data_IF_066120936285
#
_entry.id   IF_066120936285
#
_cell.length_a   1.000
_cell.length_b   1.000
_cell.length_c   1.000
_cell.angle_alpha   90.00
_cell.angle_beta   90.00
_cell.angle_gamma   90.00
#
_symmetry.space_group_name_H-M   'P 1'
#
loop_
_entity.id
_entity.type
_entity.pdbx_description
1 polymer ?
#
# COMPACT_ATOMS: atom_id res chain seq x y z
N UNK A 1 13.49 0.00 -11.53
CA UNK A 1 12.42 -1.07 -11.30
C UNK A 1 12.67 -2.20 -12.24
N UNK A 2 12.35 -3.50 -12.03
CA UNK A 2 12.33 -4.68 -13.08
C UNK A 2 11.30 -4.99 -13.80
N UNK A 3 11.61 -5.59 -14.78
CA UNK A 3 10.77 -5.84 -16.11
C UNK A 3 10.79 -7.06 -16.65
N UNK A 4 9.18 -7.76 -16.67
CA UNK A 4 8.95 -8.70 -17.05
C UNK A 4 8.81 -8.88 -18.11
N UNK A 5 8.96 -9.45 -19.65
CA UNK A 5 8.23 -9.63 -20.99
C UNK A 5 7.06 -10.48 -20.80
N UNK A 6 7.23 -11.55 -20.00
CA UNK A 6 5.48 -12.24 -19.92
C UNK A 6 5.77 -12.86 -18.17
N UNK A 7 4.22 -13.34 -17.75
CA UNK A 7 3.35 -13.57 -17.02
C UNK A 7 4.89 -14.76 -16.51
N UNK A 8 5.27 -15.29 -17.62
CA UNK A 8 5.86 -16.80 -17.07
C UNK A 8 7.55 -16.54 -17.02
N UNK A 9 7.82 -15.14 -17.09
CA UNK A 9 9.46 -14.55 -16.52
C UNK A 9 8.99 -14.60 -14.92
N UNK A 10 7.92 -13.64 -14.98
CA UNK A 10 7.08 -13.35 -13.08
C UNK A 10 7.41 -14.72 -12.43
N UNK A 11 6.88 -15.91 -13.13
CA UNK A 11 6.53 -17.06 -12.23
C UNK A 11 7.72 -17.68 -11.80
N UNK A 12 8.57 -17.53 -12.76
CA UNK A 12 9.75 -18.43 -12.56
C UNK A 12 10.82 -17.78 -11.30
N UNK A 13 10.41 -16.73 -10.84
CA UNK A 13 10.21 -15.57 -9.58
C UNK A 13 9.78 -16.43 -8.36
N UNK A 14 9.10 -17.89 -8.36
CA UNK A 14 8.48 -17.98 -7.27
C UNK A 14 9.03 -18.47 -6.27
N UNK A 15 8.91 -17.92 -5.03
CA UNK A 15 10.15 -17.88 -3.55
C UNK A 15 10.59 -17.22 -3.48
N UNK A 16 10.74 -16.05 -4.25
CA UNK A 16 11.81 -15.34 -4.14
C UNK A 16 11.19 -13.68 -4.21
N UNK A 17 12.73 -12.83 -3.41
CA UNK A 17 12.22 -11.18 -2.97
C UNK A 17 11.74 -10.54 -4.82
N UNK A 18 10.59 -10.11 -5.07
CA UNK A 18 10.40 -9.65 -6.82
C UNK A 18 10.61 -8.37 -6.67
N UNK A 19 10.99 -7.15 -5.48
CA UNK A 19 10.59 -5.80 -5.10
C UNK A 19 10.52 -5.25 -4.40
N UNK A 20 11.34 -4.45 -4.34
CA UNK A 20 11.09 -3.07 -3.20
C UNK A 20 10.32 -2.04 -4.07
N UNK A 21 9.76 -1.03 -3.76
CA UNK A 21 8.98 0.08 -4.27
C UNK A 21 10.33 1.13 -3.52
N UNK A 22 9.84 2.34 -4.26
CA UNK A 22 9.79 3.50 -3.87
C UNK A 22 9.60 3.86 -2.37
N UNK A 23 10.14 5.16 -1.76
CA UNK A 23 9.13 5.34 -0.71
C UNK A 23 7.89 6.59 -1.07
N UNK A 24 7.01 6.47 0.08
CA UNK A 24 5.83 7.45 -0.67
C UNK A 24 5.56 7.94 0.63
N UNK A 25 5.46 9.56 0.64
CA UNK A 25 5.17 10.09 1.57
C UNK A 25 3.32 10.08 2.34
N UNK A 26 2.70 9.98 3.09
CA UNK A 26 1.65 9.82 3.39
C UNK A 26 1.13 11.40 3.84
N UNK A 27 -0.26 11.94 2.83
CA UNK A 27 -0.47 12.92 3.51
C UNK A 27 -1.55 13.10 3.98
N UNK A 28 -1.74 13.94 4.72
CA UNK A 28 -3.08 14.48 5.35
C UNK A 28 -4.12 14.43 4.13
N UNK A 29 -4.05 15.46 3.11
CA UNK A 29 -4.89 15.40 1.80
C UNK A 29 -5.12 13.58 1.07
N UNK A 30 -4.24 13.15 1.38
CA UNK A 30 -4.99 11.33 1.27
C UNK A 30 -5.51 10.93 1.90
N UNK A 31 -5.31 11.16 3.19
CA UNK A 31 -6.65 9.90 4.28
C UNK A 31 -7.27 11.27 4.46
N UNK A 32 -7.81 12.42 4.20
CA UNK A 32 -9.13 13.04 4.45
C UNK A 32 -10.07 12.48 3.11
N UNK A 33 -9.17 12.58 1.75
CA UNK A 33 -9.69 11.89 0.63
C UNK A 33 -10.45 10.40 0.32
N UNK A 34 -9.68 9.65 1.11
CA UNK A 34 -10.04 8.02 2.04
C UNK A 34 -11.14 8.34 2.51
N UNK A 35 -11.45 9.14 3.52
CA UNK A 35 -12.37 9.22 4.43
C UNK A 35 -13.71 9.84 3.25
N UNK A 36 -13.37 10.63 2.99
CA UNK A 36 -14.64 10.98 2.13
C UNK A 36 -15.25 9.67 1.27
N UNK A 37 -14.48 9.31 0.52
CA UNK A 37 -14.26 7.98 -0.08
C UNK A 37 -14.96 6.53 0.64
N UNK A 38 -14.60 6.51 1.73
CA UNK A 38 -15.25 5.56 2.56
C UNK A 38 -16.11 5.61 3.39
N UNK A 39 -16.19 6.73 4.01
CA UNK A 39 -17.17 7.40 5.10
C UNK A 39 -16.79 7.24 6.50
N UNK A 40 -15.21 6.80 6.71
CA UNK A 40 -14.98 6.58 7.60
C UNK A 40 -14.19 8.09 8.27
N UNK A 41 -15.08 9.06 8.69
CA UNK A 41 -14.53 10.17 9.85
C UNK A 41 -14.16 10.32 10.98
N UNK A 42 -13.28 9.10 11.26
CA UNK A 42 -12.86 8.82 12.93
C UNK A 42 -11.83 10.09 13.32
N UNK A 43 -11.97 10.82 14.11
CA UNK A 43 -11.10 12.06 14.69
C UNK A 43 -9.60 11.99 14.76
N UNK A 44 -8.96 10.60 14.71
CA UNK A 44 -8.00 9.67 15.04
C UNK A 44 -7.48 9.98 13.30
N UNK A 45 -8.29 10.54 12.71
CA UNK A 45 -7.51 10.35 10.97
C UNK A 45 -7.63 11.72 10.38
N UNK A 46 -8.80 12.78 10.99
CA UNK A 46 -9.80 13.70 9.89
C UNK A 46 -9.05 14.88 10.66
N UNK A 47 -9.29 14.94 12.14
CA UNK A 47 -8.91 15.82 12.93
C UNK A 47 -7.51 16.49 13.74
N UNK A 48 -6.86 17.26 12.82
CA UNK A 48 -5.53 16.88 13.64
C UNK A 48 -4.95 18.05 15.05
N UNK A 49 -6.12 18.60 15.35
CA UNK A 49 -6.28 19.41 16.81
C UNK A 49 -6.54 18.34 17.74
N UNK A 50 -7.75 17.39 17.41
CA UNK A 50 -7.86 16.60 18.50
C UNK A 50 -6.76 15.42 18.68
N UNK A 51 -6.33 14.86 17.38
CA UNK A 51 -5.66 13.79 17.03
C UNK A 51 -3.95 14.12 17.86
N UNK A 52 -3.46 15.91 18.28
CA UNK A 52 -2.85 15.53 19.05
C UNK A 52 -3.12 15.77 20.29
N UNK A 53 -3.90 15.88 20.89
CA UNK A 53 -4.57 15.51 22.20
C UNK A 53 -4.28 13.83 22.75
N UNK A 54 -4.37 13.05 21.36
CA UNK A 54 -5.25 11.42 21.29
C UNK A 54 -3.99 10.62 21.63
N UNK A 55 -4.12 9.66 21.63
CA UNK A 55 -2.70 8.59 22.02
C UNK A 55 -1.70 8.19 21.15
N UNK A 56 -2.06 8.81 19.66
CA UNK A 56 -0.54 8.49 18.41
C UNK A 56 -0.13 10.47 18.42
N UNK A 57 -0.73 10.92 19.18
CA UNK A 57 0.17 12.79 19.12
C UNK A 57 -0.21 13.42 18.03
N UNK A 58 -1.43 13.11 17.18
CA UNK A 58 -1.12 13.80 16.07
C UNK A 58 -2.01 12.30 15.03
N UNK A 59 -2.69 12.96 14.10
CA UNK A 59 -3.48 12.19 12.76
C UNK A 59 -2.59 10.67 12.13
N UNK A 60 -3.41 9.79 12.12
CA UNK A 60 -2.47 8.58 11.64
C UNK A 60 -3.79 8.19 9.97
N UNK A 61 -2.75 7.45 9.33
CA UNK A 61 -3.55 7.03 8.16
C UNK A 61 -4.98 5.97 8.70
N UNK A 62 -5.87 5.66 7.55
CA UNK A 62 -6.34 4.35 7.84
C UNK A 62 -5.48 3.46 7.58
N UNK A 63 -6.06 2.37 8.41
CA UNK A 63 -5.42 1.01 7.92
C UNK A 63 -5.61 0.73 6.53
N UNK A 64 -6.71 0.57 5.97
CA UNK A 64 -7.43 0.27 4.89
C UNK A 64 -6.78 1.14 3.58
N UNK A 65 -6.38 2.60 4.24
CA UNK A 65 -6.01 3.46 3.43
C UNK A 65 -4.42 2.70 2.65
N UNK A 66 -3.90 2.85 4.22
CA UNK A 66 -2.39 2.02 3.74
C UNK A 66 -2.07 0.48 2.90
N UNK A 67 -3.78 -0.14 3.00
CA UNK A 67 -3.66 -1.54 2.39
C UNK A 67 -3.79 -1.32 0.96
N UNK A 68 -4.60 -0.40 0.48
CA UNK A 68 -4.75 0.47 -0.71
C UNK A 68 -3.93 0.93 -1.27
N UNK A 69 -3.22 1.21 -0.75
CA UNK A 69 -1.39 1.34 -1.57
C UNK A 69 -0.95 0.91 -1.93
N UNK A 70 -1.57 -0.76 -2.41
CA UNK A 70 -1.02 -1.46 -2.70
C UNK A 70 -0.62 -1.68 -3.97
N UNK A 71 -1.53 -1.05 -5.09
CA UNK A 71 -1.22 -0.80 -6.49
C UNK A 71 -0.50 -0.09 -6.49
N UNK A 72 -0.20 1.48 -5.91
CA UNK A 72 0.70 2.58 -6.26
C UNK A 72 2.28 1.68 -6.03
N UNK A 73 1.79 1.23 -4.85
CA UNK A 73 3.50 0.46 -4.89
C UNK A 73 4.11 -0.52 -5.20
N UNK A 74 2.89 -1.10 -6.67
CA UNK A 74 3.40 -1.98 -7.69
C UNK A 74 3.86 -1.48 -8.96
N UNK A 75 3.30 -0.09 -9.28
CA UNK A 75 3.77 0.35 -10.46
C UNK A 75 5.21 0.71 -10.36
N UNK A 76 5.96 1.25 -8.91
CA UNK A 76 7.23 1.75 -8.61
C UNK A 76 7.70 0.21 -8.40
N UNK A 77 7.59 -0.65 -8.58
CA UNK A 77 8.22 -1.86 -8.34
C UNK A 77 8.56 -2.75 -9.47
N UNK A 78 8.02 -3.45 -10.40
CA UNK A 78 8.02 -3.89 -11.34
C UNK A 78 7.13 -3.74 -12.79
N UNK A 79 7.22 -4.26 -13.83
CA UNK A 79 6.35 -4.16 -14.77
C UNK A 79 6.17 -5.53 -15.86
N UNK A 80 5.03 -5.82 -16.25
CA UNK A 80 4.92 -7.19 -16.72
C UNK A 80 4.51 -6.48 -18.39
N UNK A 81 5.08 -6.31 -19.19
CA UNK A 81 4.72 -5.77 -20.65
C UNK A 81 3.52 -6.90 -21.08
N UNK A 82 3.54 -8.14 -21.27
CA UNK A 82 2.63 -9.18 -21.37
C UNK A 82 1.60 -9.31 -20.99
N UNK A 83 1.30 -8.53 -20.15
CA UNK A 83 -0.19 -8.12 -19.31
C UNK A 83 -0.85 -6.51 -19.37
N UNK A 84 -2.12 -6.60 -20.08
CA UNK A 84 -2.98 -5.73 -20.20
C UNK A 84 -3.48 -5.29 -19.11
N UNK A 85 -4.13 -5.81 -17.95
CA UNK A 85 -4.09 -5.15 -16.82
C UNK A 85 -4.32 -6.31 -15.51
N UNK A 86 -4.33 -5.57 -14.10
CA UNK A 86 -4.25 -6.73 -13.35
C UNK A 86 -5.88 -6.32 -12.57
N UNK A 87 -5.91 -7.46 -11.71
CA UNK A 87 -7.17 -7.43 -10.41
C UNK A 87 -7.04 -7.56 -9.37
N UNK A 88 -7.25 -6.87 -8.55
CA UNK A 88 -7.18 -7.28 -7.02
C UNK A 88 -7.86 -8.86 -6.39
N UNK A 89 -7.36 -9.76 -6.63
CA UNK A 89 -8.24 -11.35 -6.22
C UNK A 89 -9.02 -10.89 -5.21
N UNK A 90 -8.10 -10.96 -4.36
CA UNK A 90 -8.27 -10.58 -2.63
C UNK A 90 -7.13 -10.71 -1.66
N UNK A 91 -7.42 -10.87 -0.06
CA UNK A 91 -6.57 -11.05 0.55
C UNK A 91 -6.61 -11.79 1.20
N UNK A 92 -5.27 -12.56 1.87
CA UNK A 92 -5.17 -13.70 2.39
C UNK A 92 -5.10 -13.01 4.27
N UNK A 93 -4.06 -13.00 4.85
CA UNK A 93 -3.87 -12.34 5.91
C UNK A 93 -3.35 -11.49 6.01
N UNK A 94 -4.38 -10.46 6.51
CA UNK A 94 -3.44 -8.80 6.90
C UNK A 94 -3.85 -8.20 8.19
N UNK A 95 -2.86 -7.45 8.61
CA UNK A 95 -2.35 -6.96 10.34
C UNK A 95 -1.98 -6.15 9.66
N UNK A 96 -2.20 -4.98 10.71
CA UNK A 96 -1.60 -3.70 10.55
C UNK A 96 -0.98 -3.68 12.57
N UNK A 97 0.39 -4.08 12.50
CA UNK A 97 1.25 -3.85 13.61
C UNK A 97 1.36 -2.93 13.98
N UNK A 98 1.21 -1.39 13.75
CA UNK A 98 1.46 -0.08 14.39
C UNK A 98 1.09 0.99 13.39
N UNK A 99 0.07 2.23 13.92
CA UNK A 99 -0.48 2.87 12.80
C UNK A 99 1.25 3.79 12.11
N UNK A 100 0.00 4.38 11.12
CA UNK A 100 0.62 5.37 10.30
C UNK A 100 0.56 6.46 10.52
N UNK A 101 1.62 6.92 10.93
CA UNK A 101 1.05 9.00 11.69
C UNK A 101 1.59 9.81 10.13
N UNK A 102 0.47 10.71 9.82
CA UNK A 102 0.17 11.56 8.76
C UNK A 102 1.74 12.31 8.77
N UNK A 103 2.30 12.25 7.37
CA UNK A 103 3.64 13.22 7.47
C UNK A 103 4.88 11.54 7.56
N UNK A 104 4.44 10.24 7.73
CA UNK A 104 5.80 9.22 7.64
C UNK A 104 5.17 8.83 5.98
N UNK A 105 6.96 8.45 6.22
CA UNK A 105 6.71 7.27 4.52
C UNK A 105 6.75 6.11 4.87
N UNK A 106 6.54 5.28 4.00
CA UNK A 106 5.78 3.88 3.67
C UNK A 106 7.18 3.12 2.11
N UNK A 107 6.88 2.23 2.01
CA UNK A 107 7.69 1.61 1.43
C UNK A 107 7.10 0.08 1.16
N UNK A 108 7.17 -0.98 -0.19
CA UNK A 108 6.76 -2.51 0.16
C UNK A 108 7.78 -3.02 -0.17
N UNK A 109 7.90 -4.09 0.45
CA UNK A 109 9.16 -4.82 0.40
C UNK A 109 8.16 -6.49 0.05
N UNK A 110 8.54 -7.33 -1.20
CA UNK A 110 7.35 -8.13 -1.66
C UNK A 110 8.14 -9.11 -2.08
N UNK A 111 7.83 -10.17 -1.37
CA UNK A 111 8.23 -11.83 -2.07
C UNK A 111 6.88 -12.21 -2.76
N UNK A 112 7.34 -12.86 -3.98
CA UNK A 112 6.20 -13.57 -4.79
C UNK A 112 6.08 -15.31 -4.37
N UNK A 113 5.10 -15.47 -3.75
CA UNK A 113 5.07 -16.96 -3.30
C UNK A 113 4.53 -17.82 -4.10
N UNK A 114 4.17 -17.94 -5.22
CA UNK A 114 3.68 -18.64 -6.03
C UNK A 114 3.02 -17.63 -7.25
N UNK A 115 2.99 -18.10 -8.61
CA UNK A 115 2.32 -17.57 -9.56
C UNK A 115 1.91 -19.11 -10.82
N UNK A 116 1.29 -18.91 -11.38
CA UNK A 116 0.91 -19.94 -12.64
C UNK A 116 0.59 -18.86 -13.64
N UNK A 117 1.15 -19.33 -14.45
CA UNK A 117 1.55 -19.12 -16.09
C UNK A 117 0.32 -19.22 -16.95
#
# INVERSE_FOLDING_TARGET
MKTFQTLSELAACSGQEVAVSDWITITQQQVNLFAEATGDHQWIHVDPEKAAAGPFGGTIAHGFLTLSLLPRFFESSFEIIGSRMGVNYGLNKVRFMAPVPVGSRLRARRKLLAAVA
#
